data_IF_694715121589
#
_entry.id   IF_694715121589
#
_cell.length_a   1.000
_cell.length_b   1.000
_cell.length_c   1.000
_cell.angle_alpha   90.00
_cell.angle_beta   90.00
_cell.angle_gamma   90.00
#
_symmetry.space_group_name_H-M   'P 1'
#
loop_
_entity.id
_entity.type
_entity.pdbx_description
1 polymer ?
#
# COMPACT_ATOMS: atom_id res chain seq x y z
N UNK A 1 -15.44 17.47 12.81
CA UNK A 1 -16.42 17.08 14.11
C UNK A 1 -17.51 17.38 14.40
N UNK A 2 -17.93 16.30 15.15
CA UNK A 2 -19.40 16.29 15.12
C UNK A 2 -20.54 16.83 15.68
N UNK A 3 -21.92 17.29 15.01
CA UNK A 3 -22.64 17.51 15.32
C UNK A 3 -23.08 17.42 16.78
N UNK A 4 -23.31 18.49 17.89
CA UNK A 4 -23.57 18.88 18.89
C UNK A 4 -24.85 17.34 19.40
N UNK A 5 -25.37 17.49 18.21
CA UNK A 5 -26.53 16.44 18.65
C UNK A 5 -26.40 15.09 17.83
N UNK A 6 -25.36 14.64 17.45
CA UNK A 6 -25.00 13.46 17.15
C UNK A 6 -24.85 13.08 15.24
N UNK A 7 -25.88 13.93 15.07
CA UNK A 7 -25.99 14.17 13.38
C UNK A 7 -24.77 13.61 13.00
N UNK A 8 -24.28 13.26 11.56
CA UNK A 8 -23.67 12.94 11.43
C UNK A 8 -23.84 13.71 9.70
N UNK A 9 -22.99 14.26 9.01
CA UNK A 9 -23.01 14.88 7.60
C UNK A 9 -22.52 13.76 6.70
N UNK A 10 -23.29 13.49 5.90
CA UNK A 10 -22.73 12.27 4.70
C UNK A 10 -21.88 13.64 3.92
N UNK A 11 -20.76 13.36 3.43
CA UNK A 11 -19.55 14.40 2.18
C UNK A 11 -19.44 13.55 1.60
N UNK A 12 -19.46 13.85 0.10
CA UNK A 12 -19.08 13.57 -1.15
C UNK A 12 -17.84 13.74 -0.87
N UNK A 13 -16.70 13.17 -0.79
CA UNK A 13 -15.12 13.81 -1.25
C UNK A 13 -14.45 13.30 -2.81
N UNK A 14 -14.01 13.90 -3.21
CA UNK A 14 -13.66 13.63 -4.53
C UNK A 14 -12.08 14.19 -4.46
N UNK A 15 -11.30 13.43 -4.77
CA UNK A 15 -10.14 13.90 -4.98
C UNK A 15 -10.06 13.93 -6.43
N UNK A 16 -9.66 15.37 -6.77
CA UNK A 16 -9.03 15.67 -8.00
C UNK A 16 -7.59 15.74 -8.33
N UNK A 17 -7.40 15.00 -9.76
CA UNK A 17 -6.05 14.93 -10.16
C UNK A 17 -5.00 16.03 -10.51
N UNK A 18 -3.88 16.25 -10.24
CA UNK A 18 -2.89 16.87 -10.29
C UNK A 18 -1.79 16.36 -11.49
N UNK A 19 -1.29 17.64 -11.68
CA UNK A 19 0.09 17.03 -13.11
C UNK A 19 0.77 15.61 -12.44
N UNK A 20 0.88 16.11 -11.04
CA UNK A 20 1.79 15.01 -10.75
C UNK A 20 1.13 14.03 -10.13
N UNK A 21 -0.37 13.57 -10.18
CA UNK A 21 -0.71 12.56 -9.48
C UNK A 21 -2.06 11.98 -10.41
N UNK A 22 -2.15 12.80 -11.80
CA UNK A 22 -2.98 12.44 -12.71
C UNK A 22 -2.52 10.83 -13.36
N UNK A 23 -1.04 10.23 -13.34
CA UNK A 23 -0.79 9.47 -13.64
C UNK A 23 -0.64 7.88 -12.48
N UNK A 24 -1.02 7.09 -12.68
CA UNK A 24 -0.61 5.85 -11.48
C UNK A 24 0.82 5.62 -11.55
N UNK A 25 1.72 5.48 -10.72
CA UNK A 25 2.98 4.95 -10.67
C UNK A 25 2.84 3.34 -10.18
N UNK A 26 4.16 2.81 -10.58
CA UNK A 26 3.94 1.34 -9.85
C UNK A 26 4.63 1.10 -9.02
N UNK A 27 4.56 0.22 -7.66
CA UNK A 27 5.24 0.22 -6.64
C UNK A 27 4.72 -1.09 -6.21
N UNK A 28 6.18 -2.07 -5.80
CA UNK A 28 5.79 -3.50 -5.74
C UNK A 28 6.47 -3.83 -4.11
N UNK A 29 6.59 -2.21 -3.33
CA UNK A 29 7.32 -2.79 -2.00
C UNK A 29 6.93 -1.61 -1.52
N UNK A 30 6.29 -1.79 -0.31
CA UNK A 30 5.97 -0.97 0.86
C UNK A 30 6.58 -1.48 1.82
N UNK A 31 6.79 0.07 2.91
CA UNK A 31 7.22 -0.27 4.38
C UNK A 31 6.14 1.22 5.21
N UNK A 32 6.17 0.49 6.07
CA UNK A 32 5.19 1.39 6.96
C UNK A 32 5.72 1.64 8.58
N UNK A 33 5.91 2.93 8.92
CA UNK A 33 6.51 3.08 10.23
C UNK A 33 6.38 4.51 10.96
N UNK A 34 6.06 4.34 12.06
CA UNK A 34 5.65 5.47 13.06
C UNK A 34 6.64 6.26 13.86
N UNK A 35 6.46 7.70 13.46
CA UNK A 35 8.01 8.01 14.39
C UNK A 35 6.81 9.52 14.86
N UNK A 36 6.99 9.79 16.46
CA UNK A 36 6.60 10.71 16.56
C UNK A 36 5.00 11.05 16.61
N UNK A 37 4.10 10.12 16.50
CA UNK A 37 2.90 9.79 16.39
C UNK A 37 2.76 10.62 14.81
N UNK A 38 3.17 10.09 13.78
CA UNK A 38 3.22 10.56 12.84
C UNK A 38 3.52 8.77 12.09
N UNK A 39 2.19 8.76 11.34
CA UNK A 39 2.51 7.07 10.01
C UNK A 39 3.05 7.65 8.82
N UNK A 40 4.00 7.13 7.94
CA UNK A 40 4.89 7.15 7.80
C UNK A 40 4.60 5.75 6.57
N UNK A 41 3.96 5.77 5.43
CA UNK A 41 3.90 4.78 4.42
C UNK A 41 4.84 5.04 3.20
N UNK A 42 5.37 3.97 3.02
CA UNK A 42 7.23 4.39 2.11
C UNK A 42 6.29 3.38 1.01
N UNK A 43 6.34 4.07 -0.61
CA UNK A 43 6.00 3.13 -1.65
C UNK A 43 6.99 3.11 -2.44
N UNK A 44 8.04 1.94 -2.93
CA UNK A 44 9.13 1.76 -3.37
C UNK A 44 8.87 0.49 -4.59
N UNK A 45 9.73 0.56 -5.43
CA UNK A 45 10.39 0.02 -6.67
C UNK A 45 11.52 -0.74 -7.02
N UNK A 46 11.36 -2.43 -6.83
CA UNK A 46 12.65 -3.28 -7.18
C UNK A 46 12.59 -3.39 -8.23
N UNK A 47 13.47 -3.47 -9.10
CA UNK A 47 13.33 -3.86 -10.63
C UNK A 47 13.60 -5.43 -10.05
N UNK A 48 12.11 -5.78 -11.17
CA UNK A 48 11.56 -6.99 -10.95
C UNK A 48 13.34 -8.18 -11.64
N UNK A 49 14.02 -8.03 -12.16
CA UNK A 49 15.08 -8.58 -12.59
C UNK A 49 16.11 -8.95 -11.78
N UNK A 50 16.50 -7.53 -10.65
CA UNK A 50 17.24 -7.61 -9.85
C UNK A 50 16.78 -9.07 -8.66
N UNK A 51 15.51 -8.62 -8.17
CA UNK A 51 14.22 -9.94 -7.78
C UNK A 51 14.50 -11.11 -7.89
N UNK A 52 14.41 -11.19 -9.38
CA UNK A 52 14.81 -12.96 -9.73
C UNK A 52 16.37 -12.95 -9.85
N UNK A 53 17.36 -12.53 -10.13
CA UNK A 53 18.72 -12.51 -9.69
C UNK A 53 18.45 -13.64 -8.40
N UNK A 54 17.96 -12.92 -7.30
CA UNK A 54 18.90 -12.77 -5.85
C UNK A 54 17.78 -13.97 -5.34
N UNK A 55 16.73 -14.43 -6.44
CA UNK A 55 15.97 -16.04 -5.99
C UNK A 55 16.66 -16.63 -6.56
N UNK A 56 17.33 -16.60 -7.85
CA UNK A 56 18.23 -17.39 -8.18
C UNK A 56 19.34 -18.17 -8.12
N UNK A 57 20.10 -16.93 -7.32
CA UNK A 57 21.34 -17.16 -5.97
C UNK A 57 20.99 -17.93 -5.24
N UNK A 58 19.71 -17.88 -4.22
CA UNK A 58 19.64 -18.22 -3.25
C UNK A 58 19.03 -19.63 -3.72
N UNK A 59 18.52 -20.00 -4.89
CA UNK A 59 18.05 -21.80 -4.95
C UNK A 59 19.39 -22.27 -5.35
N UNK A 60 20.55 -21.63 -5.90
CA UNK A 60 21.36 -21.97 -6.06
C UNK A 60 22.48 -22.28 -4.91
N UNK A 61 22.10 -22.29 -3.93
CA UNK A 61 22.88 -22.12 -2.56
C UNK A 61 23.79 -21.21 -2.40
N UNK A 62 23.86 -20.31 -3.09
CA UNK A 62 24.78 -19.40 -2.51
C UNK A 62 24.55 -18.14 -1.80
N UNK A 63 25.45 -17.37 -0.99
CA UNK A 63 24.72 -16.63 -0.32
C UNK A 63 23.90 -15.27 -0.50
N UNK A 64 22.60 -15.01 -0.48
CA UNK A 64 21.81 -13.87 -0.56
C UNK A 64 22.58 -12.68 -0.47
N UNK A 65 22.82 -11.35 -0.74
CA UNK A 65 22.65 -10.15 -0.48
C UNK A 65 21.76 -9.95 0.71
N UNK A 66 22.41 -8.96 1.96
CA UNK A 66 22.20 -8.57 3.25
C UNK A 66 21.09 -7.56 2.75
N UNK A 67 21.26 -7.22 1.62
CA UNK A 67 20.08 -6.09 1.58
C UNK A 67 20.29 -5.74 -0.11
N UNK A 68 19.47 -5.17 -0.31
CA UNK A 68 19.13 -4.64 -2.06
C UNK A 68 18.68 -2.92 -1.93
N UNK A 69 18.85 -2.18 -2.62
CA UNK A 69 18.35 -0.94 -2.86
C UNK A 69 17.56 -1.17 -4.03
N UNK A 70 16.61 -0.40 -3.41
CA UNK A 70 14.94 0.16 -3.94
C UNK A 70 15.03 1.26 -4.67
N UNK A 71 13.69 2.31 -5.30
CA UNK A 71 13.47 3.32 -5.96
C UNK A 71 12.22 3.70 -4.53
N UNK A 72 12.69 4.62 -3.69
CA UNK A 72 11.44 5.56 -3.15
C UNK A 72 10.06 6.33 -4.37
N UNK A 73 9.54 5.38 -4.63
CA UNK A 73 8.51 6.24 -4.75
C UNK A 73 7.87 7.47 -4.59
N UNK A 74 6.86 7.11 -3.62
CA UNK A 74 6.73 8.24 -2.74
C UNK A 74 6.81 7.59 -1.45
N UNK A 75 6.54 8.81 -0.58
CA UNK A 75 6.75 8.71 1.32
C UNK A 75 5.44 9.25 1.46
N UNK A 76 4.48 8.85 2.38
CA UNK A 76 3.32 9.51 2.55
C UNK A 76 2.92 9.74 4.16
N UNK A 77 2.81 11.10 4.83
CA UNK A 77 2.78 11.14 5.75
C UNK A 77 1.31 11.14 6.61
N UNK A 78 0.63 10.31 7.51
CA UNK A 78 -0.97 10.47 8.01
C UNK A 78 -0.60 10.50 9.50
N UNK A 79 -1.80 10.55 9.66
CA UNK A 79 -1.90 10.52 11.43
C UNK A 79 -2.65 9.18 11.40
N UNK A 80 -2.36 8.40 12.73
CA UNK A 80 -2.87 6.66 13.20
C UNK A 80 -4.02 6.92 12.60
N UNK A 81 -4.83 7.65 12.92
CA UNK A 81 -6.38 7.51 12.38
C UNK A 81 -6.54 6.99 11.02
N UNK A 82 -5.81 7.81 10.25
CA UNK A 82 -6.10 7.97 8.82
C UNK A 82 -5.41 6.66 8.15
N UNK A 83 -3.99 5.83 9.21
CA UNK A 83 -3.63 4.90 9.05
C UNK A 83 -4.34 3.72 9.18
N UNK A 84 -5.22 3.59 10.61
CA UNK A 84 -6.26 2.84 11.02
C UNK A 84 -7.22 2.59 9.83
N UNK A 85 -8.00 3.56 9.35
CA UNK A 85 -8.80 3.73 8.07
C UNK A 85 -8.37 3.54 6.90
N UNK A 86 -7.12 3.45 6.86
CA UNK A 86 -6.50 2.69 5.00
C UNK A 86 -6.88 1.61 5.63
N UNK A 87 -5.74 0.88 6.54
CA UNK A 87 -5.92 -0.29 6.76
C UNK A 87 -7.51 -1.08 6.82
N UNK A 88 -8.62 -0.41 7.38
CA UNK A 88 -9.84 -1.30 7.02
C UNK A 88 -10.07 -1.08 5.34
N UNK A 89 -9.91 0.06 4.71
CA UNK A 89 -9.87 0.23 3.86
C UNK A 89 -9.60 -1.06 2.49
N UNK A 90 -8.16 -1.32 2.80
CA UNK A 90 -7.44 -2.20 2.29
C UNK A 90 -7.82 -3.33 2.58
N UNK A 91 -8.42 -4.08 4.12
CA UNK A 91 -9.15 -5.03 3.66
C UNK A 91 -10.27 -5.32 3.54
N UNK A 92 -11.57 -4.40 3.32
CA UNK A 92 -12.35 -4.56 2.97
C UNK A 92 -11.84 -5.20 0.98
N UNK A 93 -11.17 -4.55 0.73
CA UNK A 93 -10.95 -4.65 -0.73
C UNK A 93 -10.13 -6.19 -0.77
N UNK A 94 -9.44 -6.47 0.24
CA UNK A 94 -8.87 -7.82 0.08
C UNK A 94 -9.56 -8.87 0.36
N UNK A 95 -10.89 -8.81 0.49
CA UNK A 95 -12.09 -10.07 1.75
C UNK A 95 -13.00 -9.74 0.33
N UNK A 96 -13.38 -8.48 -0.46
CA UNK A 96 -14.16 -8.88 -1.65
C UNK A 96 -13.35 -9.14 -2.67
N UNK A 97 -12.21 -9.33 -2.77
CA UNK A 97 -11.39 -9.71 -3.80
C UNK A 97 -11.13 -11.42 -3.57
N UNK A 98 -10.79 -11.71 -2.68
CA UNK A 98 -10.80 -13.15 -2.01
C UNK A 98 -12.21 -13.79 -2.46
N UNK A 99 -13.08 -13.05 -1.79
CA UNK A 99 -14.87 -14.18 -1.89
C UNK A 99 -15.27 -14.23 -3.47
N UNK A 100 -14.29 -13.43 -4.42
CA UNK A 100 -14.44 -13.29 -6.15
C UNK A 100 -13.95 -14.14 -6.53
N UNK A 101 -12.78 -14.30 -5.85
CA UNK A 101 -11.95 -15.50 -6.29
C UNK A 101 -12.24 -17.21 -5.98
N UNK A 102 -13.03 -17.08 -4.59
CA UNK A 102 -13.74 -18.37 -4.00
C UNK A 102 -14.64 -18.56 -5.00
N UNK A 103 -15.65 -17.31 -5.59
CA UNK A 103 -16.60 -18.03 -6.19
C UNK A 103 -16.60 -18.46 -7.60
N UNK A 104 -16.10 -19.62 -7.66
CA UNK A 104 -16.21 -19.97 -8.99
C UNK A 104 -17.66 -20.39 -9.77
N UNK A 105 -17.77 -20.40 -10.75
CA UNK A 105 -18.50 -20.88 -11.52
C UNK A 105 -17.89 -22.21 -11.34
N UNK A 106 -18.90 -23.16 -10.90
CA UNK A 106 -18.77 -24.50 -11.33
C UNK A 106 -18.82 -25.21 -12.19
N UNK A 107 -17.58 -25.71 -12.89
CA UNK A 107 -17.22 -26.33 -14.25
C UNK A 107 -18.47 -27.55 -14.31
#
# INVERSE_FOLDING_TARGET
>A
MSDPKGQTVALNVRLKPSESSAHPRATNYTNVGVAQGIAYVDFGFIEPTLLAAIAKTAKDGQAAPKGLEGALVTRVAMSVDVLARLHQQIQQVLVGLRDALQVKPNA
#
